data_IF_863134557517
#
_entry.id   IF_863134557517
#
_cell.length_a   1.000
_cell.length_b   1.000
_cell.length_c   1.000
_cell.angle_alpha   90.00
_cell.angle_beta   90.00
_cell.angle_gamma   90.00
#
_symmetry.space_group_name_H-M   'P 1'
#
loop_
_entity.id
_entity.type
_entity.pdbx_description
1 polymer ?
#
# COMPACT_ATOMS: atom_id res chain seq x y z
N UNK A 1 20.42 -17.93 10.64
CA UNK A 1 19.64 -16.15 10.30
C UNK A 1 20.46 -16.09 8.68
N UNK A 2 19.64 -15.29 7.82
CA UNK A 2 19.83 -14.91 6.18
C UNK A 2 21.64 -14.94 6.26
N UNK A 3 22.37 -15.25 5.45
CA UNK A 3 23.22 -14.74 5.17
C UNK A 3 23.45 -14.06 4.26
N UNK A 4 22.31 -14.27 3.46
CA UNK A 4 23.00 -13.32 1.86
C UNK A 4 22.37 -11.84 2.61
N UNK A 5 23.25 -10.72 2.39
CA UNK A 5 22.50 -9.42 2.87
C UNK A 5 21.70 -8.80 2.13
N UNK A 6 20.22 -8.32 2.05
CA UNK A 6 19.27 -7.36 1.57
C UNK A 6 19.32 -6.75 2.51
N UNK A 7 19.54 -5.65 3.32
CA UNK A 7 19.45 -4.83 3.96
C UNK A 7 19.24 -3.60 3.08
N UNK A 8 19.93 -3.02 2.62
CA UNK A 8 20.03 -2.00 1.77
C UNK A 8 19.19 -2.03 0.30
N UNK A 9 18.96 -3.01 -0.05
CA UNK A 9 17.82 -3.46 -0.89
C UNK A 9 16.61 -3.33 -0.38
N UNK A 10 16.21 -3.46 0.80
CA UNK A 10 14.75 -3.76 1.36
C UNK A 10 14.89 -2.16 1.78
N UNK A 11 15.86 -1.40 2.30
CA UNK A 11 15.36 -0.42 3.02
C UNK A 11 14.83 0.38 1.55
N UNK A 12 15.88 0.68 0.40
CA UNK A 12 15.82 1.44 -1.13
C UNK A 12 14.33 1.14 -1.04
N UNK A 13 14.20 -0.18 -1.26
CA UNK A 13 12.51 -0.52 -1.31
C UNK A 13 11.26 0.21 -0.57
N UNK A 14 11.74 0.02 0.45
CA UNK A 14 11.23 0.88 1.99
C UNK A 14 10.40 2.44 1.85
N UNK A 15 11.94 2.99 1.08
CA UNK A 15 11.71 4.35 1.00
C UNK A 15 10.94 4.83 -0.41
N UNK A 16 11.35 4.08 -1.75
CA UNK A 16 11.03 5.01 -2.67
C UNK A 16 9.16 3.79 -2.85
N UNK A 17 8.90 2.55 -2.31
CA UNK A 17 7.98 1.80 -2.67
C UNK A 17 6.89 1.59 -2.11
N UNK A 18 7.12 1.59 -0.44
CA UNK A 18 6.54 1.20 0.71
C UNK A 18 6.09 2.38 1.34
N UNK A 19 6.79 3.56 1.70
CA UNK A 19 6.55 4.61 2.43
C UNK A 19 6.03 5.55 2.00
N UNK A 20 4.97 5.82 2.49
CA UNK A 20 4.43 7.20 1.99
C UNK A 20 4.63 8.18 2.45
N UNK A 21 4.70 8.75 1.91
CA UNK A 21 5.64 10.55 2.08
C UNK A 21 5.17 12.25 1.17
N UNK A 22 4.91 12.23 0.02
CA UNK A 22 4.36 13.16 -0.82
C UNK A 22 2.81 12.93 -0.74
N UNK A 23 2.07 11.79 -0.38
CA UNK A 23 0.27 11.93 -0.39
C UNK A 23 -0.03 12.32 0.85
N UNK A 24 0.64 12.21 1.87
CA UNK A 24 0.01 12.23 3.92
C UNK A 24 -0.01 13.86 3.74
N UNK A 25 0.77 14.79 3.02
CA UNK A 25 0.24 16.14 3.07
C UNK A 25 -1.37 16.37 2.28
N UNK A 26 -1.26 15.83 1.31
CA UNK A 26 -2.24 16.09 0.73
C UNK A 26 -3.73 15.19 1.33
N UNK A 27 -3.75 14.10 1.92
CA UNK A 27 -4.53 13.46 2.85
C UNK A 27 -4.76 14.62 4.10
N UNK A 28 -3.72 14.77 4.78
CA UNK A 28 -4.18 15.92 5.75
C UNK A 28 -5.01 17.16 5.49
N UNK A 29 -4.58 17.83 4.21
CA UNK A 29 -5.00 19.04 3.36
C UNK A 29 -6.88 18.16 3.27
N UNK A 30 -6.74 17.54 3.03
CA UNK A 30 -8.05 16.79 2.37
C UNK A 30 -9.15 16.48 3.99
N UNK A 31 -8.62 16.06 5.09
CA UNK A 31 -9.04 15.96 6.11
C UNK A 31 -9.78 17.48 6.50
N UNK A 32 -8.33 18.06 6.53
CA UNK A 32 -8.91 19.38 7.31
C UNK A 32 -10.12 20.47 6.80
N UNK A 33 -9.96 20.48 4.97
CA UNK A 33 -11.06 20.94 4.28
C UNK A 33 -12.38 19.82 4.67
N UNK A 34 -12.18 18.88 4.75
CA UNK A 34 -13.56 18.22 5.43
C UNK A 34 -14.08 18.62 6.57
N UNK A 35 -13.30 18.67 7.83
CA UNK A 35 -13.31 18.97 9.21
C UNK A 35 -14.17 20.67 8.88
N UNK A 36 -13.48 21.26 8.09
CA UNK A 36 -14.35 22.69 8.02
C UNK A 36 -15.44 22.63 7.10
N UNK A 37 -15.65 22.07 6.25
CA UNK A 37 -17.25 21.58 5.40
C UNK A 37 -18.04 21.28 6.88
N UNK A 38 -17.33 20.17 7.43
CA UNK A 38 -18.83 19.42 8.51
C UNK A 38 -19.01 20.98 9.50
N UNK A 39 -18.00 21.56 9.99
CA UNK A 39 -18.57 22.63 11.18
C UNK A 39 -19.39 23.34 10.47
N UNK A 40 -19.22 24.46 9.49
CA UNK A 40 -20.13 24.89 8.32
C UNK A 40 -21.09 24.85 7.97
N UNK A 41 -21.31 23.32 7.61
CA UNK A 41 -22.75 22.98 7.53
C UNK A 41 -23.24 22.48 8.70
N UNK A 42 -22.95 21.67 9.82
CA UNK A 42 -23.47 21.65 10.99
C UNK A 42 -24.07 23.30 11.62
N UNK A 43 -23.23 24.54 11.06
CA UNK A 43 -23.50 25.59 11.67
C UNK A 43 -25.26 26.11 10.68
N UNK A 44 -25.02 25.86 9.54
CA UNK A 44 -25.78 26.19 8.83
C UNK A 44 -27.44 25.57 8.64
N UNK A 45 -27.14 24.20 9.15
CA UNK A 45 -28.35 23.24 9.41
C UNK A 45 -29.10 23.34 10.80
N UNK A 46 -28.32 24.61 11.58
CA UNK A 46 -28.85 24.62 13.20
C UNK A 46 -28.13 23.65 14.04
N UNK A 47 -27.36 22.84 13.56
CA UNK A 47 -26.64 21.63 14.88
C UNK A 47 -25.50 22.30 15.48
N UNK A 48 -25.42 21.83 16.78
CA UNK A 48 -24.15 21.90 17.23
C UNK A 48 -23.03 21.34 17.39
N UNK A 49 -21.87 22.02 16.67
CA UNK A 49 -20.74 21.68 16.30
C UNK A 49 -19.85 20.43 17.31
N UNK A 50 -19.11 19.61 16.41
CA UNK A 50 -17.97 18.65 17.38
C UNK A 50 -17.09 19.69 17.92
N UNK A 51 -16.69 19.06 19.25
CA UNK A 51 -16.06 19.30 20.35
C UNK A 51 -14.43 19.16 20.42
N UNK A 52 -13.87 18.50 19.31
CA UNK A 52 -12.71 17.84 19.60
C UNK A 52 -12.69 16.67 17.87
N UNK A 53 -11.34 17.09 16.99
CA UNK A 53 -11.22 16.14 16.40
C UNK A 53 -9.29 14.67 16.80
N UNK A 54 -9.65 13.68 15.99
CA UNK A 54 -8.12 13.14 16.68
C UNK A 54 -8.26 12.23 15.11
N UNK A 55 -6.83 12.40 15.00
CA UNK A 55 -6.26 11.42 13.80
C UNK A 55 -6.27 9.80 14.76
N UNK A 56 -6.71 8.98 13.41
CA UNK A 56 -6.99 7.48 13.91
C UNK A 56 -6.23 6.68 12.50
N UNK A 57 -6.25 5.21 12.85
CA UNK A 57 -6.35 4.53 11.70
C UNK A 57 -4.47 4.25 11.48
N UNK A 58 -4.28 4.06 9.93
CA UNK A 58 -2.86 3.66 9.70
C UNK A 58 -2.18 4.85 9.73
N UNK A 59 -2.98 6.14 9.16
CA UNK A 59 -2.12 7.39 9.48
C UNK A 59 -1.03 7.60 10.94
N UNK A 60 -2.66 7.55 11.80
CA UNK A 60 -1.86 8.02 13.10
C UNK A 60 -0.91 6.85 13.73
N UNK A 61 -1.10 6.08 13.09
CA UNK A 61 -0.30 4.45 13.30
C UNK A 61 1.44 4.83 13.00
N UNK A 62 1.41 5.69 11.98
CA UNK A 62 2.34 5.89 11.03
C UNK A 62 2.92 4.33 10.27
N UNK A 63 1.70 3.52 9.92
CA UNK A 63 1.82 2.65 8.78
C UNK A 63 1.11 2.31 7.75
N UNK A 64 1.05 3.77 7.21
CA UNK A 64 0.43 4.12 5.70
C UNK A 64 1.63 3.29 5.11
N UNK A 65 1.15 2.31 3.89
CA UNK A 65 1.49 2.53 2.47
C UNK A 65 1.42 3.04 1.23
N UNK A 66 2.30 3.53 0.33
CA UNK A 66 1.94 3.76 -0.92
C UNK A 66 1.01 2.40 -1.54
N UNK A 67 0.06 3.00 -2.19
CA UNK A 67 -1.10 2.25 -2.96
C UNK A 67 -0.45 1.96 -4.58
N UNK A 68 -0.41 1.27 -5.13
CA UNK A 68 -0.23 1.00 -6.66
C UNK A 68 -1.85 1.79 -7.41
N UNK A 69 -2.46 1.84 -6.73
CA UNK A 69 -4.45 2.40 -7.22
C UNK A 69 -4.61 3.70 -6.77
N UNK A 70 -3.53 4.58 -5.84
CA UNK A 70 -3.71 5.48 -5.69
C UNK A 70 -5.12 5.37 -4.55
N UNK A 71 -5.65 4.70 -3.96
CA UNK A 71 -6.44 3.75 -2.81
C UNK A 71 -5.72 4.51 -1.34
N UNK A 72 -6.10 5.56 -1.01
CA UNK A 72 -5.21 5.73 0.23
C UNK A 72 -6.62 6.67 1.04
N UNK A 73 -6.41 5.99 2.21
CA UNK A 73 -7.33 6.41 3.34
C UNK A 73 -7.10 7.10 4.75
N UNK A 74 -7.74 8.32 5.06
CA UNK A 74 -7.23 8.63 6.03
C UNK A 74 -8.33 9.17 7.02
N UNK A 75 -8.62 7.96 8.32
CA UNK A 75 -9.60 7.91 9.01
C UNK A 75 -9.47 8.90 10.77
N UNK A 76 -10.61 10.18 10.47
CA UNK A 76 -10.54 10.97 11.22
C UNK A 76 -11.63 10.32 12.64
N UNK A 77 -11.31 10.84 14.05
CA UNK A 77 -12.36 10.76 15.12
C UNK A 77 -13.11 12.15 15.14
N UNK A 78 -14.07 12.24 14.85
CA UNK A 78 -15.08 13.82 15.44
C UNK A 78 -15.97 13.07 16.75
N UNK A 79 -15.67 14.21 18.14
CA UNK A 79 -16.21 13.95 19.77
C UNK A 79 -17.32 14.92 19.20
N UNK A 80 -18.64 14.82 19.07
CA UNK A 80 -19.70 15.48 19.71
C UNK A 80 -19.56 15.40 21.36
N UNK A 81 -21.03 16.46 21.87
CA UNK A 81 -21.62 16.09 23.08
C UNK A 81 -22.66 15.05 22.72
N UNK A 82 -23.17 14.00 23.83
CA UNK A 82 -24.20 13.34 23.82
C UNK A 82 -25.40 13.77 23.27
N UNK A 83 -25.46 14.96 24.01
CA UNK A 83 -27.30 15.78 23.74
C UNK A 83 -27.20 16.72 22.49
N UNK A 84 -26.04 16.74 21.81
CA UNK A 84 -25.33 17.38 21.05
C UNK A 84 -26.26 16.74 18.87
N UNK A 85 -26.09 15.30 19.64
CA UNK A 85 -26.18 14.32 18.44
C UNK A 85 -27.61 13.54 18.61
N UNK A 86 -28.36 12.98 17.69
CA UNK A 86 -29.47 12.39 17.75
C UNK A 86 -29.05 11.36 18.39
N UNK A 87 -30.12 10.63 19.17
CA UNK A 87 -30.20 8.85 19.89
C UNK A 87 -29.56 8.18 19.09
N UNK A 88 -30.23 7.85 17.55
CA UNK A 88 -30.22 7.17 17.17
C UNK A 88 -29.05 6.91 16.26
N UNK A 89 -27.62 5.53 16.36
CA UNK A 89 -26.04 6.09 15.89
C UNK A 89 -26.55 6.56 14.39
N UNK A 90 -27.05 5.64 13.68
CA UNK A 90 -27.06 5.78 12.17
C UNK A 90 -27.60 7.64 11.43
N UNK A 91 -28.58 7.93 13.06
CA UNK A 91 -29.11 9.17 12.46
C UNK A 91 -27.78 10.47 13.09
N UNK A 92 -27.13 10.10 13.44
CA UNK A 92 -25.98 10.65 13.92
C UNK A 92 -24.91 10.82 12.46
N UNK A 93 -24.54 9.44 12.42
CA UNK A 93 -24.01 9.33 10.53
C UNK A 93 -24.73 10.34 9.74
N UNK A 94 -25.97 10.21 9.36
CA UNK A 94 -26.49 10.72 8.20
C UNK A 94 -26.02 12.13 8.57
N UNK A 95 -26.61 12.50 10.00
CA UNK A 95 -26.40 14.54 10.07
C UNK A 95 -24.88 14.43 9.48
N UNK A 96 -24.13 14.17 10.12
CA UNK A 96 -22.57 14.26 9.61
C UNK A 96 -22.45 14.25 7.97
N UNK A 97 -22.80 13.20 7.66
CA UNK A 97 -23.41 13.35 6.35
C UNK A 97 -23.82 14.50 5.08
N UNK A 98 -25.05 14.59 5.79
CA UNK A 98 -25.76 15.54 5.02
C UNK A 98 -25.16 16.88 5.54
N UNK A 99 -24.26 17.20 6.80
CA UNK A 99 -23.75 18.87 6.73
C UNK A 99 -22.29 18.59 5.61
N UNK A 100 -22.00 17.51 5.38
CA UNK A 100 -20.68 17.38 4.69
C UNK A 100 -20.81 18.05 3.46
N UNK A 101 -22.19 17.13 2.89
CA UNK A 101 -22.84 17.42 1.61
C UNK A 101 -23.33 18.95 1.32
N UNK A 102 -23.84 19.09 2.23
CA UNK A 102 -24.56 20.90 2.34
C UNK A 102 -22.93 21.71 1.60
N UNK A 103 -22.00 21.76 1.88
CA UNK A 103 -20.90 22.56 1.43
C UNK A 103 -19.91 21.50 0.24
N UNK A 104 -20.29 20.72 -0.02
CA UNK A 104 -19.63 19.73 -1.09
C UNK A 104 -19.61 20.37 -2.66
N UNK A 105 -18.16 20.32 -3.07
CA UNK A 105 -17.64 20.81 -4.56
C UNK A 105 -16.94 19.25 -4.60
N UNK A 106 -17.01 19.07 -5.98
CA UNK A 106 -15.58 18.09 -6.36
C UNK A 106 -15.78 16.55 -5.88
N UNK A 107 -16.73 15.99 -5.09
CA UNK A 107 -16.82 14.78 -4.68
C UNK A 107 -17.19 13.83 -5.93
N UNK A 108 -16.64 12.18 -5.99
CA UNK A 108 -16.61 11.70 -7.03
C UNK A 108 -18.65 10.80 -6.75
N UNK A 109 -18.96 10.64 -5.58
CA UNK A 109 -20.21 10.87 -5.24
C UNK A 109 -20.74 11.10 -3.34
N UNK A 110 -21.92 11.51 -3.79
CA UNK A 110 -22.11 12.11 -2.21
C UNK A 110 -21.80 11.27 -0.51
N UNK A 111 -21.03 11.91 0.47
CA UNK A 111 -21.25 11.51 1.11
C UNK A 111 -21.71 10.06 1.90
N UNK A 112 -21.20 8.69 2.15
CA UNK A 112 -22.23 8.00 2.28
C UNK A 112 -21.55 7.66 4.50
N UNK A 113 -23.13 7.54 5.18
CA UNK A 113 -23.33 7.13 6.33
C UNK A 113 -23.31 5.61 6.35
N UNK A 114 -21.68 4.92 6.81
CA UNK A 114 -21.78 3.59 6.61
C UNK A 114 -21.75 3.29 8.02
N UNK A 115 -21.96 1.78 8.17
CA UNK A 115 -21.59 1.13 9.59
C UNK A 115 -20.72 2.16 10.76
N UNK A 116 -19.63 2.56 10.58
CA UNK A 116 -18.63 2.90 11.57
C UNK A 116 -18.36 3.91 10.78
N UNK A 117 -18.39 5.00 10.22
CA UNK A 117 -17.86 6.25 9.71
C UNK A 117 -18.95 6.61 8.35
N UNK A 118 -18.78 7.92 8.06
CA UNK A 118 -18.89 8.74 7.37
C UNK A 118 -17.42 8.44 6.18
N UNK A 119 -18.00 7.92 5.11
CA UNK A 119 -16.96 8.27 4.12
C UNK A 119 -17.00 8.83 3.03
N UNK A 120 -16.24 9.50 2.33
CA UNK A 120 -16.19 10.74 0.99
C UNK A 120 -15.19 10.13 0.42
N UNK A 121 -15.48 10.28 -0.67
CA UNK A 121 -14.58 9.84 -1.95
C UNK A 121 -13.96 11.16 -2.51
N UNK A 122 -12.86 10.94 -3.06
CA UNK A 122 -12.54 11.80 -4.28
C UNK A 122 -12.09 10.86 -5.37
N UNK A 123 -12.53 12.17 -6.49
CA UNK A 123 -12.55 11.02 -7.94
C UNK A 123 -10.82 10.92 -8.42
N UNK A 124 -9.61 11.21 -7.25
CA UNK A 124 -8.36 10.69 -7.29
C UNK A 124 -7.98 9.53 -6.48
N UNK A 125 -8.87 8.95 -5.88
CA UNK A 125 -8.78 7.86 -5.62
C UNK A 125 -8.21 7.45 -4.00
N UNK A 126 -8.59 9.08 -3.62
CA UNK A 126 -9.04 9.47 -1.93
C UNK A 126 -9.88 9.10 -1.56
N UNK A 127 -9.89 8.79 0.27
CA UNK A 127 -10.63 8.16 0.82
C UNK A 127 -10.07 9.53 2.13
N UNK A 128 -11.94 9.34 2.89
CA UNK A 128 -11.54 10.27 3.94
C UNK A 128 -12.87 9.96 4.62
N UNK A 129 -12.42 9.14 6.21
CA UNK A 129 -13.50 8.64 6.86
C UNK A 129 -13.50 8.87 7.74
N UNK A 130 -15.06 9.72 8.57
CA UNK A 130 -15.03 10.21 9.65
C UNK A 130 -16.18 9.36 10.68
N UNK A 131 -15.14 9.11 11.68
CA UNK A 131 -15.73 7.99 12.38
C UNK A 131 -16.45 9.56 13.76
N UNK A 132 -17.62 8.75 13.89
CA UNK A 132 -18.52 9.87 14.90
C UNK A 132 -18.63 9.36 16.40
N UNK A 133 -18.37 9.78 17.31
CA UNK A 133 -18.28 9.44 18.64
C UNK A 133 -18.95 10.89 19.62
N UNK A 134 -19.96 9.92 20.42
CA UNK A 134 -20.46 10.86 21.91
C UNK A 134 -19.64 11.28 22.26
N UNK A 135 -19.52 12.05 23.69
CA UNK A 135 -18.95 12.47 24.76
C UNK A 135 -20.27 12.17 25.66
N UNK A 136 -19.73 11.52 27.01
CA UNK A 136 -20.87 11.51 28.70
C UNK A 136 -19.83 11.44 29.18
N UNK A 137 -20.40 11.75 30.97
CA UNK A 137 -19.76 11.56 32.00
C UNK A 137 -20.80 10.80 32.28
N UNK A 138 -19.84 9.27 33.36
CA UNK A 138 -20.38 8.89 34.26
C UNK A 138 -20.63 9.26 35.68
N UNK A 139 -21.09 8.53 36.56
CA UNK A 139 -21.78 9.07 37.96
C UNK A 139 -20.50 9.66 38.69
N UNK A 140 -19.41 9.47 38.26
CA UNK A 140 -18.21 9.56 39.31
C UNK A 140 -17.76 10.80 38.97
N UNK A 141 -18.20 11.26 37.42
CA UNK A 141 -17.52 12.74 36.53
C UNK A 141 -16.75 12.09 34.94
N UNK A 142 -16.34 10.69 35.39
CA UNK A 142 -15.37 10.59 34.40
C UNK A 142 -15.76 10.56 32.83
N UNK A 143 -15.18 11.13 31.94
CA UNK A 143 -15.60 10.77 30.16
C UNK A 143 -15.44 9.80 29.80
N UNK A 144 -16.86 9.29 29.40
CA UNK A 144 -16.96 8.22 28.60
C UNK A 144 -17.22 8.53 27.00
N UNK A 145 -16.07 7.64 26.14
CA UNK A 145 -16.86 7.83 24.44
C UNK A 145 -17.39 6.66 24.24
N UNK A 146 -18.14 7.17 23.18
CA UNK A 146 -19.00 5.94 22.37
C UNK A 146 -18.55 6.15 20.68
N UNK A 147 -18.71 5.21 20.15
CA UNK A 147 -18.46 5.11 19.13
C UNK A 147 -20.11 4.77 18.19
N UNK A 148 -20.18 5.90 17.20
CA UNK A 148 -21.68 5.75 15.89
C UNK A 148 -21.36 4.14 15.64
N UNK A 149 -21.58 2.91 15.96
CA UNK A 149 -21.23 1.95 15.23
C UNK A 149 -23.15 1.17 15.07
N UNK A 150 -22.99 0.16 14.82
CA UNK A 150 -24.73 -0.68 14.55
C UNK A 150 -25.27 -0.30 15.67
N UNK A 151 -24.65 0.37 16.64
CA UNK A 151 -24.96 0.92 18.12
C UNK A 151 -23.72 1.81 18.56
N UNK A 152 -24.25 2.32 19.79
CA UNK A 152 -23.30 3.60 20.79
C UNK A 152 -22.77 1.84 21.10
N UNK A 153 -21.28 2.06 21.06
CA UNK A 153 -20.31 0.91 21.71
C UNK A 153 -19.17 2.19 22.83
N UNK A 154 -19.04 1.61 23.80
CA UNK A 154 -17.89 1.93 24.19
C UNK A 154 -16.71 2.11 23.80
N UNK A 155 -15.73 3.15 23.49
CA UNK A 155 -14.48 2.85 22.66
C UNK A 155 -13.55 3.95 22.50
N UNK A 156 -12.37 3.83 23.06
CA UNK A 156 -11.71 5.38 22.93
C UNK A 156 -11.15 5.33 21.65
N UNK A 157 -11.14 6.43 20.63
CA UNK A 157 -10.70 6.60 19.87
C UNK A 157 -9.11 6.76 19.32
N UNK A 158 -8.14 7.03 20.26
CA UNK A 158 -6.95 6.66 20.84
C UNK A 158 -6.49 5.20 20.98
N UNK A 159 -7.18 4.75 21.82
CA UNK A 159 -6.68 3.13 22.64
C UNK A 159 -5.53 2.14 21.56
N UNK A 160 -6.10 2.07 20.23
CA UNK A 160 -5.37 1.14 19.17
C UNK A 160 -4.14 2.08 18.53
N UNK A 161 -4.06 3.20 18.50
CA UNK A 161 -2.76 4.12 17.93
C UNK A 161 -1.72 4.28 19.60
N UNK A 162 -2.54 4.06 20.92
CA UNK A 162 -1.47 4.70 22.18
C UNK A 162 -0.77 3.00 22.27
N UNK A 163 -1.35 1.74 22.38
CA UNK A 163 -0.94 0.50 22.69
C UNK A 163 -0.20 0.47 21.42
N UNK A 164 -0.36 0.51 20.01
CA UNK A 164 0.39 0.34 18.68
C UNK A 164 1.93 0.99 19.32
N UNK A 165 2.12 2.50 19.50
CA UNK A 165 2.64 2.85 19.72
C UNK A 165 3.93 2.61 20.99
N UNK A 166 2.98 2.35 22.17
CA UNK A 166 3.72 1.72 23.05
C UNK A 166 4.23 0.18 22.61
N UNK A 167 3.57 -0.76 22.13
CA UNK A 167 4.39 -1.85 21.68
C UNK A 167 5.78 -1.96 20.31
N UNK A 168 5.70 -0.14 19.80
CA UNK A 168 6.46 0.36 19.11
C UNK A 168 8.34 0.70 19.85
N UNK A 169 7.69 1.38 20.75
CA UNK A 169 8.42 1.65 22.01
C UNK A 169 9.17 0.97 22.97
N UNK A 170 8.60 -0.34 23.00
CA UNK A 170 9.00 -1.38 23.91
C UNK A 170 9.67 -2.02 23.54
N UNK A 171 9.55 -2.63 22.08
CA UNK A 171 9.97 -4.01 21.03
C UNK A 171 11.29 -3.68 19.98
N UNK A 172 10.83 -1.89 19.57
CA UNK A 172 11.99 -1.67 18.54
C UNK A 172 13.48 -1.58 18.89
N UNK A 173 14.59 -1.83 18.52
CA UNK A 173 16.02 -1.41 18.57
C UNK A 173 15.92 0.21 19.33
N UNK A 174 16.53 0.45 20.69
CA UNK A 174 17.13 1.36 20.39
C UNK A 174 18.84 1.82 19.86
N UNK A 175 18.54 2.58 19.17
CA UNK A 175 20.08 2.49 18.17
C UNK A 175 20.46 3.44 19.74
N UNK A 176 22.21 2.48 19.92
CA UNK A 176 22.85 3.38 20.95
C UNK A 176 24.03 4.54 19.99
N UNK A 177 23.56 5.45 19.30
CA UNK A 177 23.76 6.57 18.35
C UNK A 177 23.11 7.65 18.49
N UNK A 178 23.82 8.78 18.73
CA UNK A 178 22.75 10.10 18.91
C UNK A 178 21.68 10.37 17.96
N UNK A 179 21.44 9.49 17.01
CA UNK A 179 20.38 9.96 16.25
C UNK A 179 19.11 9.42 16.81
N UNK A 180 18.29 9.47 17.67
CA UNK A 180 16.65 9.31 17.57
C UNK A 180 16.18 9.35 16.33
N UNK A 181 15.90 8.18 16.37
CA UNK A 181 14.84 7.82 15.18
C UNK A 181 13.31 9.01 15.03
N UNK A 182 13.27 9.19 13.24
CA UNK A 182 12.12 10.02 13.63
C UNK A 182 10.91 9.03 13.38
N UNK A 183 9.83 9.84 14.57
CA UNK A 183 8.88 9.27 14.88
C UNK A 183 8.41 9.16 13.67
N UNK A 184 7.92 7.54 13.47
CA UNK A 184 7.37 6.61 12.01
C UNK A 184 7.95 6.12 11.29
N UNK A 185 9.48 6.22 12.19
CA UNK A 185 10.35 5.20 11.24
C UNK A 185 10.78 4.03 12.16
N UNK A 186 10.73 3.52 12.80
CA UNK A 186 11.15 2.80 13.94
C UNK A 186 10.93 0.93 13.33
N UNK A 187 11.91 0.30 13.75
CA UNK A 187 11.91 -0.58 12.84
C UNK A 187 10.72 -1.57 13.13
N UNK A 188 9.80 -2.19 13.56
CA UNK A 188 8.36 -2.85 13.78
C UNK A 188 7.71 -2.39 12.87
N UNK A 189 7.42 -0.81 12.98
CA UNK A 189 6.28 0.36 11.82
C UNK A 189 7.03 -0.22 10.25
N UNK A 190 8.46 -0.79 10.16
CA UNK A 190 8.73 -0.91 8.94
C UNK A 190 8.32 -2.19 8.70
N UNK A 191 8.64 -3.49 9.83
CA UNK A 191 8.22 -4.37 9.09
C UNK A 191 6.40 -4.35 9.14
N UNK A 192 5.58 -3.66 10.10
CA UNK A 192 4.51 -3.49 9.85
C UNK A 192 4.08 -3.31 7.96
N UNK A 193 4.33 -2.30 7.78
CA UNK A 193 4.79 -1.88 6.58
C UNK A 193 4.47 -2.72 5.64
N UNK A 194 6.05 -3.53 5.72
CA UNK A 194 6.35 -4.51 4.44
C UNK A 194 5.81 -5.92 4.69
N UNK A 195 5.42 -6.39 5.61
CA UNK A 195 3.98 -6.96 5.54
C UNK A 195 2.49 -6.79 4.80
N UNK A 196 2.24 -5.88 4.89
CA UNK A 196 0.98 -4.57 4.69
C UNK A 196 0.71 -4.41 3.16
N UNK A 197 2.51 -4.23 2.63
CA UNK A 197 2.69 -4.43 1.08
C UNK A 197 2.48 -5.46 0.83
N UNK A 198 3.49 -6.99 1.21
CA UNK A 198 2.51 -8.56 1.29
C UNK A 198 1.23 -8.63 0.98
N UNK A 199 0.51 -7.90 1.50
CA UNK A 199 -0.69 -8.85 2.12
C UNK A 199 -1.75 -8.04 1.05
N UNK A 200 -1.17 -6.36 0.48
CA UNK A 200 -2.32 -5.76 -0.40
C UNK A 200 -1.06 -5.99 -2.13
N UNK A 201 0.09 -6.45 -2.32
CA UNK A 201 0.38 -6.82 -3.42
C UNK A 201 -0.09 -7.97 -4.84
N UNK A 202 -0.82 -8.46 -3.83
CA UNK A 202 -1.42 -10.14 -4.72
C UNK A 202 -3.17 -9.47 -4.49
N UNK A 203 -3.61 -9.60 -5.66
CA UNK A 203 -4.88 -9.65 -6.04
C UNK A 203 -5.43 -11.13 -6.10
N UNK A 204 -6.76 -11.54 -5.23
CA UNK A 204 -7.18 -12.71 -5.41
C UNK A 204 -6.71 -13.59 -4.21
N UNK A 205 -5.51 -13.18 -3.20
CA UNK A 205 -5.09 -13.89 -2.23
C UNK A 205 -6.21 -13.48 -1.04
N UNK A 206 -6.81 -12.65 -0.84
CA UNK A 206 -7.71 -12.42 0.36
C UNK A 206 -7.02 -12.72 1.82
N UNK A 207 -6.34 -11.47 1.45
CA UNK A 207 -5.16 -11.69 2.99
C UNK A 207 -5.59 -10.76 3.94
N UNK A 208 -5.17 -10.63 5.42
CA UNK A 208 -6.24 -9.87 6.49
C UNK A 208 -5.38 -8.37 6.19
N UNK A 209 -6.47 -7.28 6.86
CA UNK A 209 -6.09 -6.02 6.71
C UNK A 209 -5.19 -6.02 7.58
N UNK A 210 -4.67 -4.39 7.68
CA UNK A 210 -3.47 -3.66 8.68
C UNK A 210 -3.89 -3.73 10.07
N UNK A 211 -5.20 -4.17 10.96
CA UNK A 211 -4.84 -4.13 12.03
C UNK A 211 -4.66 -5.56 12.30
N UNK A 212 -5.17 -6.69 11.67
CA UNK A 212 -4.90 -8.04 11.99
C UNK A 212 -3.33 -8.01 11.80
N UNK A 213 -2.78 -7.48 10.95
CA UNK A 213 -1.38 -7.32 10.82
C UNK A 213 -0.44 -7.11 11.73
N UNK A 214 -1.20 -5.97 12.15
CA UNK A 214 -0.12 -4.68 13.50
C UNK A 214 -0.17 -5.74 14.70
N UNK A 215 -1.27 -6.53 14.94
CA UNK A 215 -1.75 -7.30 15.94
C UNK A 215 0.00 -8.45 16.20
N UNK A 216 -0.53 -9.18 15.04
CA UNK A 216 0.14 -10.35 14.35
C UNK A 216 1.26 -9.83 14.85
N UNK A 217 2.29 -8.80 13.93
CA UNK A 217 3.37 -8.47 14.24
C UNK A 217 3.55 -8.34 15.79
N UNK A 218 3.03 -7.14 16.37
CA UNK A 218 3.33 -6.59 18.29
C UNK A 218 3.58 -8.31 18.53
N UNK A 219 2.58 -9.24 18.85
CA UNK A 219 2.91 -11.17 18.82
C UNK A 219 3.72 -11.11 18.56
N UNK A 220 4.04 -10.96 17.77
CA UNK A 220 5.35 -11.84 16.86
C UNK A 220 6.91 -11.28 16.47
N UNK A 221 6.68 -10.15 16.88
CA UNK A 221 7.89 -9.09 16.67
C UNK A 221 9.28 -10.08 16.81
N UNK A 222 10.07 -10.04 15.98
CA UNK A 222 11.92 -10.37 16.34
C UNK A 222 12.67 -9.03 15.79
N UNK A 223 13.42 -7.91 17.07
CA UNK A 223 14.43 -7.38 16.22
C UNK A 223 15.12 -7.54 15.79
N UNK A 224 16.65 -6.71 14.97
CA UNK A 224 17.70 -6.66 14.75
C UNK A 224 18.52 -5.31 14.60
N UNK A 225 19.40 -5.68 15.63
CA UNK A 225 19.91 -4.04 16.06
C UNK A 225 20.26 -3.27 14.44
N UNK A 226 21.05 -4.39 13.30
CA UNK A 226 21.86 -3.94 12.06
C UNK A 226 21.00 -4.04 10.83
N UNK A 227 20.29 -5.19 10.97
CA UNK A 227 19.04 -5.59 9.60
C UNK A 227 18.13 -5.60 9.73
N UNK A 228 17.16 -4.91 8.62
CA UNK A 228 15.82 -5.25 8.81
C UNK A 228 15.42 -6.54 8.02
N UNK A 229 16.11 -7.12 6.96
CA UNK A 229 15.92 -8.13 6.48
C UNK A 229 15.52 -9.24 7.24
N UNK A 230 16.90 -9.15 7.77
CA UNK A 230 16.57 -10.27 9.31
C UNK A 230 15.85 -10.44 10.25
N UNK A 231 15.26 -9.03 10.71
CA UNK A 231 13.71 -8.67 11.67
C UNK A 231 12.64 -9.16 11.04
N UNK A 232 12.81 -8.65 9.75
CA UNK A 232 11.18 -9.34 8.69
C UNK A 232 11.14 -10.73 8.63
N UNK A 233 12.49 -11.34 8.77
CA UNK A 233 12.35 -12.74 8.27
C UNK A 233 12.26 -13.60 9.34
N UNK A 234 12.88 -13.07 10.51
CA UNK A 234 12.35 -14.07 11.83
C UNK A 234 10.78 -13.89 12.35
N UNK A 235 10.24 -12.03 12.17
CA UNK A 235 9.18 -12.34 12.34
C UNK A 235 7.78 -12.88 11.71
N UNK A 236 8.06 -12.72 10.17
CA UNK A 236 7.27 -13.66 9.56
C UNK A 236 7.59 -14.96 10.07
N UNK A 237 8.39 -16.09 10.08
CA UNK A 237 8.26 -17.28 10.58
C UNK A 237 7.75 -17.55 12.11
N UNK A 238 7.83 -16.04 13.22
CA UNK A 238 7.57 -16.49 13.88
C UNK A 238 5.74 -16.24 14.08
N UNK A 239 5.72 -15.70 13.06
CA UNK A 239 4.08 -14.99 12.51
C UNK A 239 3.20 -16.71 12.08
N UNK A 240 3.89 -17.49 11.38
CA UNK A 240 4.08 -18.67 10.70
C UNK A 240 3.82 -19.59 11.69
N UNK A 241 5.11 -20.01 12.68
CA UNK A 241 4.80 -20.40 13.91
C UNK A 241 3.46 -20.65 14.69
N UNK A 242 3.54 -18.95 15.15
CA UNK A 242 1.94 -18.72 15.94
C UNK A 242 0.61 -18.91 15.25
N UNK A 243 0.35 -19.05 14.12
CA UNK A 243 -0.81 -19.02 13.24
C UNK A 243 -0.54 -20.59 12.86
N UNK A 244 0.42 -21.58 12.62
CA UNK A 244 0.39 -23.36 12.66
C UNK A 244 -0.08 -23.72 14.37
N UNK A 245 0.12 -23.27 15.51
CA UNK A 245 -0.39 -23.38 16.60
C UNK A 245 -2.12 -22.90 16.68
N UNK A 246 -2.48 -21.63 15.89
CA UNK A 246 -3.93 -20.80 16.66
C UNK A 246 -4.19 -19.82 15.53
N UNK A 247 -4.69 -20.05 14.50
CA UNK A 247 -5.06 -19.19 13.72
C UNK A 247 -6.15 -17.64 14.15
N UNK A 248 -6.57 -17.92 15.65
CA UNK A 248 -7.23 -17.15 16.00
C UNK A 248 -6.60 -15.84 16.61
N UNK A 249 -6.95 -14.51 16.45
CA UNK A 249 -6.28 -13.46 16.30
C UNK A 249 -7.57 -12.46 17.49
N UNK A 250 -6.69 -12.52 18.78
CA UNK A 250 -7.30 -11.67 19.70
C UNK A 250 -7.03 -9.66 19.61
N UNK A 251 -8.52 -9.46 20.07
CA UNK A 251 -7.76 -7.74 19.68
C UNK A 251 -7.00 -7.43 21.19
N UNK A 252 -6.03 -6.37 20.74
CA UNK A 252 -4.89 -6.63 21.91
C UNK A 252 -5.40 -5.39 22.90
N UNK A 253 -7.02 -4.97 22.66
CA UNK A 253 -7.21 -4.33 23.39
C UNK A 253 -8.43 -4.93 24.74
N UNK A 254 -8.40 -5.86 24.02
CA UNK A 254 -9.40 -7.17 24.77
C UNK A 254 -10.05 -8.12 24.44
N UNK A 255 -8.91 -9.27 25.09
CA UNK A 255 -8.23 -9.78 25.19
C UNK A 255 -9.87 -11.16 24.88
N UNK A 256 -11.14 -10.71 25.28
CA UNK A 256 -12.07 -11.06 25.58
C UNK A 256 -12.62 -11.19 23.48
N UNK A 257 -12.50 -10.47 22.95
CA UNK A 257 -13.20 -9.90 21.58
C UNK A 257 -11.99 -11.08 20.54
N UNK A 258 -12.48 -11.39 19.65
CA UNK A 258 -11.63 -11.85 18.11
C UNK A 258 -11.68 -11.42 16.99
N UNK A 259 -10.90 -10.98 16.26
CA UNK A 259 -10.77 -10.08 15.12
C UNK A 259 -10.80 -11.18 14.12
N UNK A 260 -11.20 -11.95 14.70
CA UNK A 260 -11.00 -13.40 13.19
C UNK A 260 -12.61 -14.02 13.72
N UNK A 261 -13.99 -13.35 14.74
CA UNK A 261 -14.95 -14.14 14.97
C UNK A 261 -15.88 -13.96 13.59
N UNK A 262 -15.59 -13.26 12.69
CA UNK A 262 -16.34 -13.54 11.43
C UNK A 262 -15.58 -13.88 10.45
N UNK A 263 -16.61 -15.40 9.64
CA UNK A 263 -15.76 -16.41 8.91
C UNK A 263 -14.65 -15.61 8.21
N UNK A 264 -15.33 -14.40 6.95
CA UNK A 264 -14.16 -13.84 6.31
C UNK A 264 -12.75 -13.28 6.86
N UNK A 265 -12.64 -13.13 8.03
CA UNK A 265 -11.28 -12.98 8.61
C UNK A 265 -10.89 -14.06 9.23
N UNK A 266 -11.36 -14.99 9.58
CA UNK A 266 -10.43 -16.12 9.70
C UNK A 266 -10.42 -17.16 8.87
N UNK A 267 -10.86 -16.90 7.98
CA UNK A 267 -10.19 -17.15 6.11
C UNK A 267 -9.29 -16.48 5.58
N UNK A 268 -9.22 -15.29 5.86
CA UNK A 268 -8.01 -14.19 5.79
C UNK A 268 -7.11 -14.54 6.28
N UNK A 269 -6.67 -15.18 8.11
CA UNK A 269 -5.71 -15.37 8.27
C UNK A 269 -5.50 -16.56 8.24
N UNK A 270 -6.31 -17.81 7.79
CA UNK A 270 -5.78 -19.19 7.28
C UNK A 270 -5.10 -18.77 5.63
N UNK A 271 -5.43 -18.24 4.94
CA UNK A 271 -4.88 -17.73 3.76
C UNK A 271 -3.41 -17.15 3.83
N UNK A 272 -3.09 -16.04 5.00
CA UNK A 272 -1.81 -15.86 5.25
C UNK A 272 -0.56 -17.04 5.82
N UNK A 273 -1.52 -17.60 6.75
CA UNK A 273 -1.13 -18.69 7.21
C UNK A 273 -0.06 -19.32 6.36
N UNK A 274 -1.07 -19.91 4.87
CA UNK A 274 -0.51 -21.20 3.73
C UNK A 274 0.71 -19.79 3.08
N UNK A 275 0.32 -18.67 2.66
CA UNK A 275 1.06 -18.03 2.07
C UNK A 275 2.31 -17.43 2.73
N UNK A 276 2.25 -17.49 4.03
CA UNK A 276 3.46 -17.44 4.39
C UNK A 276 4.56 -18.34 4.49
N UNK A 277 3.91 -19.81 4.26
CA UNK A 277 4.69 -20.68 4.05
C UNK A 277 5.13 -21.03 2.73
N UNK A 278 4.69 -20.15 2.01
CA UNK A 278 5.63 -20.35 0.86
C UNK A 278 6.52 -19.56 0.54
N UNK A 279 6.38 -17.93 1.12
CA UNK A 279 7.08 -16.79 1.29
C UNK A 279 8.28 -17.36 2.04
N UNK A 280 7.86 -18.16 3.01
CA UNK A 280 9.21 -18.40 4.05
C UNK A 280 10.56 -19.54 3.14
N UNK A 281 9.94 -20.88 2.63
CA UNK A 281 10.14 -21.59 1.68
C UNK A 281 10.98 -20.96 0.70
N UNK A 282 10.64 -19.42 -0.34
CA UNK A 282 11.41 -19.38 -1.37
C UNK A 282 12.49 -18.36 -1.02
N UNK A 283 12.23 -17.81 0.46
CA UNK A 283 13.72 -17.26 1.27
C UNK A 283 14.34 -17.97 2.13
N UNK A 284 14.45 -19.12 1.97
CA UNK A 284 15.88 -20.38 1.79
C UNK A 284 16.46 -20.31 1.43
N UNK A 285 16.57 -19.69 0.50
CA UNK A 285 17.59 -19.48 -0.24
C UNK A 285 18.79 -18.16 -0.11
N UNK A 286 18.26 -17.18 0.73
CA UNK A 286 19.20 -16.28 1.46
C UNK A 286 20.29 -17.02 2.92
N UNK A 287 19.63 -18.38 2.84
CA UNK A 287 20.50 -19.12 3.87
C UNK A 287 21.82 -20.20 2.85
N UNK A 288 21.96 -20.21 2.01
CA UNK A 288 22.72 -20.86 0.71
C UNK A 288 23.91 -20.12 0.83
N UNK A 289 25.15 -20.51 0.68
CA UNK A 289 26.36 -19.92 0.51
C UNK A 289 26.39 -19.39 -0.77
N UNK A 290 25.94 -20.22 -1.78
CA UNK A 290 25.59 -20.19 -3.21
C UNK A 290 24.80 -19.19 -3.55
N UNK A 291 24.13 -18.61 -2.53
CA UNK A 291 22.80 -17.25 -2.89
C UNK A 291 23.45 -16.51 -3.52
N UNK A 292 23.47 -16.11 -4.97
CA UNK A 292 23.71 -14.80 -5.63
C UNK A 292 22.60 -13.34 -5.54
N UNK A 293 22.56 -11.98 -6.12
CA UNK A 293 21.80 -11.00 -6.02
C UNK A 293 20.35 -11.57 -6.27
N UNK A 294 20.55 -12.12 -8.12
CA UNK A 294 19.72 -12.70 -8.83
C UNK A 294 18.50 -13.54 -7.72
N UNK A 295 19.43 -14.64 -7.07
CA UNK A 295 18.37 -15.71 -6.17
C UNK A 295 17.31 -15.33 -5.12
N UNK A 296 18.37 -14.06 -4.60
CA UNK A 296 18.23 -13.39 -3.33
C UNK A 296 16.93 -11.97 -3.82
N UNK A 297 17.32 -11.54 -4.82
CA UNK A 297 15.82 -10.57 -5.87
C UNK A 297 14.60 -11.36 -5.91
N UNK A 298 15.18 -12.73 -6.53
CA UNK A 298 13.66 -13.55 -7.18
C UNK A 298 13.11 -13.92 -5.96
N UNK A 299 13.49 -14.62 -4.59
CA UNK A 299 12.44 -14.57 -3.49
C UNK A 299 12.16 -13.25 -3.13
N UNK A 300 12.66 -12.33 -2.82
CA UNK A 300 11.61 -10.88 -2.52
C UNK A 300 11.07 -10.63 -3.22
N UNK A 301 11.02 -10.77 -4.83
CA UNK A 301 10.13 -10.49 -5.53
C UNK A 301 8.53 -11.22 -5.48
N UNK A 302 9.18 -12.79 -5.08
CA UNK A 302 7.65 -13.69 -4.64
C UNK A 302 7.22 -13.18 -3.77
N UNK A 303 8.08 -12.53 -2.70
CA UNK A 303 7.17 -11.78 -1.41
C UNK A 303 6.20 -10.53 -2.21
N UNK A 304 6.78 -9.55 -2.55
CA UNK A 304 6.21 -8.53 -2.66
C UNK A 304 5.81 -8.04 -4.22
N UNK A 305 6.37 -9.34 -5.23
CA UNK A 305 5.69 -8.70 -6.82
C UNK A 305 5.58 -7.19 -7.20
N UNK A 306 6.69 -6.76 -7.02
CA UNK A 306 7.10 -5.23 -7.48
C UNK A 306 8.65 -5.20 -8.50
N UNK A 307 7.99 -4.31 -9.60
CA UNK A 307 9.48 -4.08 -10.52
C UNK A 307 10.74 -4.15 -10.28
N UNK A 308 10.58 -3.57 -8.42
CA UNK A 308 12.11 -3.34 -7.93
C UNK A 308 12.80 -4.57 -7.52
N UNK A 309 12.48 -5.73 -7.60
CA UNK A 309 12.87 -7.22 -7.60
C UNK A 309 13.20 -7.52 -8.54
N UNK A 310 12.32 -7.58 -9.75
CA UNK A 310 12.93 -8.05 -10.88
C UNK A 310 14.70 -7.73 -10.86
N UNK A 311 15.46 -8.76 -11.05
CA UNK A 311 16.57 -8.18 -11.53
C UNK A 311 16.51 -8.24 -13.04
N UNK A 312 16.74 -6.91 -13.02
CA UNK A 312 17.17 -6.68 -14.83
C UNK A 312 18.71 -7.21 -14.51
N UNK A 313 18.90 -8.29 -15.91
CA UNK A 313 19.85 -9.09 -15.77
C UNK A 313 21.15 -8.54 -16.00
N UNK A 314 22.08 -8.08 -14.47
CA UNK A 314 22.66 -7.14 -14.69
C UNK A 314 23.91 -7.47 -15.15
N UNK A 315 24.32 -9.12 -15.48
CA UNK A 315 25.13 -9.77 -15.91
C UNK A 315 25.23 -9.38 -17.21
N UNK A 316 24.04 -8.62 -17.87
CA UNK A 316 24.35 -8.30 -19.58
C UNK A 316 24.75 -6.76 -19.44
N UNK A 317 24.16 -6.09 -18.69
CA UNK A 317 24.58 -4.38 -17.60
C UNK A 317 25.96 -4.53 -17.63
N UNK A 318 26.79 -5.55 -16.67
CA UNK A 318 28.11 -5.33 -16.45
C UNK A 318 29.14 -6.09 -17.01
N UNK A 319 29.06 -6.97 -18.52
CA UNK A 319 29.53 -7.36 -19.21
C UNK A 319 29.95 -6.35 -20.33
N UNK A 320 29.14 -5.13 -20.48
CA UNK A 320 29.41 -4.43 -21.82
C UNK A 320 29.44 -3.15 -21.44
N UNK A 321 30.56 -2.89 -21.30
CA UNK A 321 31.18 -1.63 -21.10
C UNK A 321 30.56 0.13 -20.84
N UNK A 322 29.61 -0.36 -19.75
CA UNK A 322 29.19 0.67 -19.00
C UNK A 322 27.79 1.53 -19.31
N UNK A 323 27.27 1.11 -20.61
CA UNK A 323 26.12 0.97 -21.17
C UNK A 323 24.70 0.74 -20.23
N UNK A 324 23.65 1.93 -20.34
CA UNK A 324 22.22 1.51 -19.77
C UNK A 324 21.20 1.92 -20.87
N UNK A 325 20.37 1.31 -20.46
CA UNK A 325 18.85 1.64 -21.09
C UNK A 325 17.68 1.65 -19.95
N UNK A 326 17.27 3.20 -19.86
CA UNK A 326 16.16 3.58 -19.03
C UNK A 326 14.75 3.64 -20.23
N UNK A 327 13.56 2.92 -19.43
CA UNK A 327 12.45 3.03 -20.46
C UNK A 327 11.28 4.05 -19.21
N UNK A 328 10.90 5.27 -20.14
CA UNK A 328 9.94 6.00 -19.64
C UNK A 328 8.56 5.37 -20.28
N UNK A 329 7.40 5.12 -19.74
CA UNK A 329 6.09 5.22 -20.15
C UNK A 329 5.10 6.35 -19.67
N UNK A 330 4.70 6.55 -20.87
CA UNK A 330 3.17 7.43 -20.73
C UNK A 330 2.15 7.37 -21.52
N UNK A 331 1.30 8.19 -20.46
CA UNK A 331 -0.53 7.59 -21.26
C UNK A 331 -1.02 8.57 -22.00
N UNK A 332 -1.82 8.15 -23.08
CA UNK A 332 -2.70 9.01 -23.61
C UNK A 332 -4.40 8.62 -24.03
N UNK A 333 -4.80 9.48 -24.39
CA UNK A 333 -6.58 8.94 -24.91
C UNK A 333 -6.12 8.06 -26.18
N UNK A 334 -5.12 8.92 -27.24
CA UNK A 334 -4.84 8.51 -28.61
C UNK A 334 -3.77 8.30 -29.11
N UNK A 335 -2.94 8.04 -29.71
CA UNK A 335 -1.60 7.78 -30.12
C UNK A 335 -1.75 9.05 -30.68
N UNK A 336 -0.22 9.84 -30.34
CA UNK A 336 0.63 11.27 -30.40
C UNK A 336 -0.63 12.03 -29.97
N UNK A 337 -1.44 11.78 -28.96
CA UNK A 337 -2.11 12.69 -28.33
C UNK A 337 -1.47 13.30 -27.16
N UNK A 338 -2.49 14.47 -26.48
CA UNK A 338 -1.82 14.73 -25.10
C UNK A 338 -1.75 13.65 -24.22
N UNK A 339 -0.51 13.76 -23.33
CA UNK A 339 -0.35 12.87 -22.73
C UNK A 339 -1.27 12.88 -21.14
N UNK A 340 -2.40 12.13 -20.76
CA UNK A 340 -2.45 11.87 -19.40
C UNK A 340 -1.57 11.80 -18.31
N UNK A 341 -0.81 11.15 -17.95
CA UNK A 341 0.19 10.49 -17.40
C UNK A 341 1.86 10.46 -17.90
N UNK A 342 2.67 10.88 -17.36
CA UNK A 342 3.79 10.79 -17.40
C UNK A 342 5.04 9.64 -16.93
N UNK A 343 5.73 9.47 -16.75
CA UNK A 343 7.20 8.54 -16.05
C UNK A 343 6.01 7.70 -15.38
N UNK A 344 4.88 6.67 -15.81
CA UNK A 344 3.97 5.84 -15.11
C UNK A 344 4.91 4.61 -14.82
N UNK A 345 4.90 4.42 -13.59
CA UNK A 345 6.21 3.54 -12.76
C UNK A 345 5.73 1.64 -13.30
N UNK A 346 6.61 0.95 -13.57
CA UNK A 346 6.26 -0.64 -14.46
C UNK A 346 5.54 -1.23 -12.88
N UNK A 347 4.70 -1.97 -14.11
CA UNK A 347 3.62 -2.34 -13.16
C UNK A 347 2.31 -1.86 -12.33
N UNK A 348 2.44 -0.32 -12.77
CA UNK A 348 0.99 0.40 -12.77
C UNK A 348 -0.79 -0.40 -13.31
N UNK A 349 -1.07 -0.23 -12.88
CA UNK A 349 -2.63 -0.79 -13.55
C UNK A 349 -3.21 0.28 -14.22
N UNK A 350 -3.77 -0.19 -15.62
CA UNK A 350 -4.36 0.35 -16.21
C UNK A 350 -5.48 0.24 -16.96
N UNK A 351 -6.34 1.47 -17.20
CA UNK A 351 -7.81 0.19 -18.39
C UNK A 351 -7.64 0.66 -19.37
N UNK A 352 -8.27 0.06 -19.94
CA UNK A 352 -8.31 -0.58 -21.43
C UNK A 352 -8.85 0.33 -22.48
N UNK A 353 -8.46 0.44 -23.62
CA UNK A 353 -8.87 1.85 -24.30
C UNK A 353 -7.72 2.86 -24.60
N UNK A 354 -6.10 2.67 -23.93
CA UNK A 354 -5.33 4.22 -23.81
C UNK A 354 -4.47 3.50 -24.79
N UNK A 355 -3.56 4.97 -25.10
CA UNK A 355 -2.25 4.44 -25.62
C UNK A 355 -1.13 4.62 -24.97
N UNK A 356 -0.06 3.68 -25.11
CA UNK A 356 1.03 3.78 -23.82
C UNK A 356 2.25 4.59 -25.05
N UNK A 357 2.76 5.60 -25.01
CA UNK A 357 4.22 5.94 -25.30
C UNK A 357 5.25 5.26 -24.46
N UNK A 358 6.08 4.66 -24.88
CA UNK A 358 7.15 3.90 -24.41
C UNK A 358 8.38 4.64 -25.28
N UNK A 359 9.52 5.76 -23.87
CA UNK A 359 10.37 6.10 -24.60
C UNK A 359 11.90 5.30 -24.21
N UNK A 360 12.68 5.21 -24.82
CA UNK A 360 13.80 4.58 -24.56
C UNK A 360 15.55 5.74 -24.40
N UNK A 361 16.10 5.92 -23.30
CA UNK A 361 17.04 6.59 -23.00
C UNK A 361 18.45 5.78 -22.51
N UNK A 362 19.48 6.25 -23.47
CA UNK A 362 20.21 5.27 -23.49
C UNK A 362 21.72 5.86 -24.10
N UNK A 363 23.00 5.55 -23.18
CA UNK A 363 24.15 6.19 -23.49
C UNK A 363 24.95 5.37 -24.45
N UNK A 364 24.46 4.13 -25.28
CA UNK A 364 25.16 3.65 -26.47
C UNK A 364 25.02 4.49 -27.81
N UNK A 365 26.16 4.87 -27.88
CA UNK A 365 26.91 5.53 -28.60
C UNK A 365 26.19 5.13 -30.59
N UNK A 366 25.39 6.34 -30.97
CA UNK A 366 24.59 5.99 -33.20
C UNK A 366 26.06 5.39 -33.18
N UNK A 367 25.43 5.18 -34.46
CA UNK A 367 24.45 4.20 -34.86
C UNK A 367 23.98 2.78 -34.10
N UNK A 368 22.63 2.97 -33.90
CA UNK A 368 22.13 1.62 -33.29
C UNK A 368 20.72 1.37 -33.55
N UNK A 369 20.00 0.15 -33.32
CA UNK A 369 18.61 0.00 -33.21
C UNK A 369 18.29 -0.60 -32.43
N UNK A 370 16.95 -0.13 -32.39
CA UNK A 370 16.44 -0.24 -31.30
C UNK A 370 15.09 -1.25 -31.49
N UNK A 371 14.81 -2.54 -30.44
CA UNK A 371 14.18 -3.46 -31.03
C UNK A 371 13.48 -3.71 -30.02
N UNK A 372 12.03 -3.64 -30.44
CA UNK A 372 10.58 -3.19 -29.01
C UNK A 372 10.11 -4.75 -29.16
N UNK A 373 9.84 -5.15 -28.11
CA UNK A 373 9.09 -6.93 -27.80
C UNK A 373 8.08 -6.66 -26.91
N UNK A 374 6.79 -6.88 -27.46
CA UNK A 374 5.38 -6.80 -26.63
C UNK A 374 5.28 -8.21 -26.19
N UNK A 375 5.35 -8.84 -25.09
CA UNK A 375 4.52 -9.90 -24.65
C UNK A 375 3.14 -10.04 -24.33
N UNK A 376 2.39 -10.43 -24.54
CA UNK A 376 0.92 -10.56 -23.79
C UNK A 376 0.90 -11.56 -23.02
N UNK A 377 -0.31 -11.43 -22.01
CA UNK A 377 -0.38 -12.91 -21.28
C UNK A 377 -2.07 -12.46 -20.90
N UNK A 378 -2.67 -13.68 -20.50
CA UNK A 378 -3.87 -13.37 -20.32
C UNK A 378 -5.19 -14.14 -21.59
N UNK A 379 -6.52 -14.47 -20.78
CA UNK A 379 -7.20 -15.22 -21.54
C UNK A 379 -7.77 -13.92 -22.72
N UNK A 380 -8.01 -12.50 -22.82
CA UNK A 380 -8.28 -12.12 -23.69
C UNK A 380 -6.83 -12.03 -25.25
N UNK A 381 -5.75 -11.81 -24.54
CA UNK A 381 -5.21 -12.05 -24.97
C UNK A 381 -4.81 -13.66 -26.19
N UNK A 382 -4.83 -14.75 -25.62
CA UNK A 382 -4.96 -15.87 -25.91
C UNK A 382 -6.17 -15.79 -26.98
N UNK A 383 -7.33 -15.60 -26.88
CA UNK A 383 -8.44 -15.46 -27.38
C UNK A 383 -8.34 -14.77 -28.72
N UNK A 384 -7.32 -13.45 -28.53
CA UNK A 384 -7.47 -12.87 -29.64
C UNK A 384 -6.32 -13.50 -30.66
N UNK A 385 -5.63 -14.66 -30.29
CA UNK A 385 -4.65 -15.08 -30.60
C UNK A 385 -2.96 -13.96 -31.27
N UNK A 386 -3.15 -12.90 -30.06
CA UNK A 386 -1.62 -11.65 -29.92
C UNK A 386 -1.16 -12.06 -28.74
N UNK A 387 -0.39 -12.88 -28.85
CA UNK A 387 0.41 -13.19 -27.42
C UNK A 387 2.04 -12.33 -27.54
N UNK A 388 1.70 -11.21 -28.92
CA UNK A 388 2.56 -10.58 -28.53
C UNK A 388 3.65 -10.16 -29.79
N UNK A 389 4.44 -9.39 -30.25
CA UNK A 389 4.80 -9.15 -31.43
C UNK A 389 6.15 -8.30 -30.89
N UNK A 390 6.85 -8.28 -32.29
CA UNK A 390 8.42 -7.39 -32.27
C UNK A 390 8.37 -6.58 -33.54
N UNK A 391 8.71 -5.39 -33.13
CA UNK A 391 9.06 -4.17 -33.83
C UNK A 391 10.21 -3.84 -33.86
N UNK A 392 11.37 -3.91 -35.35
CA UNK A 392 12.56 -2.90 -34.74
C UNK A 392 12.56 -1.88 -35.46
N UNK A 393 13.37 -0.34 -34.84
CA UNK A 393 13.21 0.66 -35.39
C UNK A 393 14.23 1.16 -35.12
N UNK A 394 14.86 2.29 -35.58
CA UNK A 394 15.85 3.31 -35.14
C UNK A 394 15.90 4.58 -33.81
N UNK A 395 14.12 4.67 -34.25
CA UNK A 395 13.75 5.65 -33.61
C UNK A 395 13.40 4.76 -31.92
N UNK A 396 14.20 6.02 -30.98
CA UNK A 396 13.89 5.60 -28.97
C UNK A 396 12.34 5.84 -28.79
N UNK A 397 11.44 5.83 -29.83
CA UNK A 397 9.90 6.19 -28.86
C UNK A 397 8.80 4.72 -29.86
N UNK A 398 8.30 4.41 -29.14
CA UNK A 398 7.47 3.33 -29.27
C UNK A 398 6.12 3.63 -28.50
N UNK A 399 4.72 3.24 -29.77
CA UNK A 399 3.72 3.52 -29.17
C UNK A 399 2.45 2.11 -28.99
N UNK A 400 1.85 1.49 -27.93
CA UNK A 400 1.31 0.48 -27.77
C UNK A 400 -0.08 1.01 -27.33
N UNK A 401 -0.93 0.16 -27.75
CA UNK A 401 -2.50 0.58 -27.11
C UNK A 401 -2.59 -1.08 -25.69
N UNK A 402 -3.57 -0.45 -24.79
CA UNK A 402 -4.00 -1.15 -23.94
C UNK A 402 -5.37 -2.22 -24.34
N UNK A 403 -4.99 -2.99 -24.89
CA UNK A 403 -5.96 -3.93 -25.72
C UNK A 403 -6.76 -4.95 -25.28
N UNK A 404 -5.71 -5.58 -23.98
CA UNK A 404 -6.21 -6.56 -23.43
C UNK A 404 -6.26 -6.61 -21.97
N UNK A 405 -7.14 -7.17 -21.11
CA UNK A 405 -6.98 -7.47 -19.75
C UNK A 405 -5.38 -8.47 -19.33
N UNK A 406 -4.53 -8.57 -18.30
CA UNK A 406 -3.67 -9.14 -18.17
C UNK A 406 -2.49 -8.08 -17.96
N UNK A 407 -1.13 -9.13 -17.54
CA UNK A 407 0.30 -8.76 -17.38
C UNK A 407 0.92 -8.64 -18.70
N UNK A 408 1.23 -7.59 -19.21
CA UNK A 408 1.93 -7.46 -20.21
C UNK A 408 3.65 -7.22 -20.34
N UNK A 409 4.40 -7.42 -20.76
CA UNK A 409 5.75 -6.92 -20.52
C UNK A 409 5.87 -6.22 -22.24
N UNK A 410 6.29 -4.91 -21.97
CA UNK A 410 7.36 -4.33 -23.14
C UNK A 410 8.89 -4.49 -22.61
N UNK A 411 9.43 -5.39 -23.44
CA UNK A 411 11.05 -5.53 -23.55
C UNK A 411 11.78 -4.43 -24.79
N UNK A 412 12.80 -3.55 -24.15
CA UNK A 412 13.49 -2.62 -25.11
C UNK A 412 14.85 -3.13 -25.36
N UNK A 413 15.47 -3.66 -26.52
CA UNK A 413 16.85 -4.20 -26.50
C UNK A 413 17.48 -2.79 -27.43
N UNK A 414 18.79 -2.60 -26.78
CA UNK A 414 19.46 -1.83 -28.27
C UNK A 414 20.72 -2.47 -28.50
N UNK A 415 20.50 -2.27 -29.72
CA UNK A 415 21.48 -3.54 -30.57
C UNK A 415 22.48 -2.65 -31.37
N UNK A 416 23.41 -2.88 -31.53
CA UNK A 416 24.76 -2.52 -32.14
C UNK A 416 25.45 -3.31 -32.96
N UNK A 417 26.09 -3.36 -34.29
CA UNK A 417 26.91 -4.01 -35.18
C UNK A 417 26.51 -5.70 -34.69
N UNK A 418 24.64 -5.51 -34.17
CA UNK A 418 24.38 -6.99 -34.34
C UNK A 418 23.57 -7.88 -32.72
N UNK A 419 24.97 -7.02 -32.27
CA UNK A 419 25.13 -7.64 -30.47
C UNK A 419 23.73 -6.99 -29.93
N UNK A 420 23.13 -7.12 -29.16
CA UNK A 420 22.46 -6.47 -27.37
C UNK A 420 23.28 -5.76 -26.61
N UNK A 421 23.68 -4.35 -26.61
CA UNK A 421 24.87 -3.50 -25.69
C UNK A 421 23.58 -3.14 -24.63
N UNK A 422 22.03 -3.28 -24.87
CA UNK A 422 21.52 -2.66 -23.14
C UNK A 422 19.97 -3.42 -23.21
N UNK A 423 19.36 -3.68 -22.23
CA UNK A 423 18.11 -4.33 -22.86
C UNK A 423 17.33 -3.75 -21.15
N UNK A 424 16.05 -3.75 -21.28
CA UNK A 424 15.27 -3.27 -19.97
C UNK A 424 13.91 -3.87 -20.56
N UNK A 425 13.10 -4.14 -19.54
CA UNK A 425 11.93 -4.22 -19.74
C UNK A 425 10.81 -3.20 -18.72
N UNK A 426 9.46 -3.11 -19.02
CA UNK A 426 8.44 -2.37 -18.52
C UNK A 426 7.45 -3.29 -18.13
N UNK A 427 6.57 -3.53 -17.26
CA UNK A 427 5.41 -4.30 -17.03
C UNK A 427 4.11 -3.30 -16.89
N UNK A 428 3.15 -3.80 -17.51
CA UNK A 428 1.64 -3.19 -17.90
C UNK A 428 0.79 -4.16 -17.21
N UNK A 429 0.21 -3.69 -16.13
CA UNK A 429 -0.88 -4.20 -16.17
C UNK A 429 -2.59 -3.38 -16.51
N UNK A 430 -3.04 -4.55 -16.81
CA UNK A 430 -4.82 -3.74 -17.53
C UNK A 430 -5.59 -4.45 -16.78
N UNK A 431 -6.44 -3.52 -16.62
CA UNK A 431 -8.06 -4.25 -16.31
C UNK A 431 -8.93 -3.62 -16.94
#
# INVERSE_FOLDING_TARGET
>A
MPQYNMHSELNTFYQDHVRLKDEINRLRGLRDTNLTRLSEGLKELGHPNYVKNLLQGSIAMYTANKSSNNDYDIDIAVIFEENDLPALPLNARKRVAEAINNKAFGFSQNPEARTNAVTIWYAAGYHVDIAIYRRRKDFLGNEILEHAGASWTKRDPKAVTDWFTYEVSRQSPSKNTFETPQVGQQQMRRIVRWIKAFTKGREGWNLPGGFIISTLVAECYQSDNNRDDIALFETLSKIKLRLDCDCSVRNPLDSSQLLTDKPKFDTQVKNLKRRLGSVLSKLEVLFDDSCTDQKARKAWNYMFQHSFWVSVDSTQIAKNQGFYLRLSMSVAKTKNGFLLSKNVDSGAFLPKRLHLKFEAITNVPSPYTVKWRVLNSGDEAEAANDMGHVAATNGVIHWERTAYRGKHEMICEILKSGEVKASTKHLVNIR
#
